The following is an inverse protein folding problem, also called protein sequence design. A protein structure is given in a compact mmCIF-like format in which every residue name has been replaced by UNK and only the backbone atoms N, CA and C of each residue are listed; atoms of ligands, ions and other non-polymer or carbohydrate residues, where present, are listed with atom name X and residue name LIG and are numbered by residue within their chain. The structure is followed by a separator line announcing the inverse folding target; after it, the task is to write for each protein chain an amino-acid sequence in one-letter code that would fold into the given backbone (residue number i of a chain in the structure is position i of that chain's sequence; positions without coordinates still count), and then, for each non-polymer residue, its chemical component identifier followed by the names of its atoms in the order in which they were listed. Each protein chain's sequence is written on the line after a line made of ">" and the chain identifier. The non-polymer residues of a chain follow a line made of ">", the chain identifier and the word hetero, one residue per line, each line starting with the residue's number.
data_IF_559805738160
#
_entry.id   IF_559805738160
#
_cell.length_a   1.000
_cell.length_b   1.000
_cell.length_c   1.000
_cell.angle_alpha   90.00
_cell.angle_beta   90.00
_cell.angle_gamma   90.00
#
_symmetry.space_group_name_H-M   'P 1'
#
loop_
_entity.id
_entity.type
_entity.pdbx_description
1 polymer ?
#
# COMPACT_ATOMS: atom_id res chain seq x y z
N UNK A 1 2.43 -12.86 -10.11
CA UNK A 1 2.59 -12.30 -8.79
C UNK A 1 3.02 -13.14 -7.93
N UNK A 2 3.94 -12.72 -6.79
CA UNK A 2 3.97 -13.99 -5.55
C UNK A 2 3.23 -13.99 -4.52
N UNK A 3 2.82 -15.45 -4.37
CA UNK A 3 1.46 -15.72 -3.58
C UNK A 3 1.19 -14.66 -2.39
N UNK A 4 2.34 -14.67 -1.18
CA UNK A 4 2.37 -13.74 0.21
C UNK A 4 1.73 -12.45 -0.60
N UNK A 5 2.75 -11.70 -1.69
CA UNK A 5 2.43 -10.19 -2.15
C UNK A 5 1.24 -9.98 -2.10
N UNK A 6 0.54 -10.83 -3.25
CA UNK A 6 -0.88 -10.57 -3.36
C UNK A 6 -2.11 -10.43 -2.17
N UNK A 7 -1.32 -11.72 -1.54
CA UNK A 7 -2.11 -11.96 -0.20
C UNK A 7 -2.36 -10.94 0.71
N UNK A 8 -0.83 -10.14 0.88
CA UNK A 8 -0.88 -8.70 1.54
C UNK A 8 -1.56 -7.37 1.33
N UNK A 9 -1.39 -7.30 -0.39
CA UNK A 9 -1.98 -6.50 -1.20
C UNK A 9 -3.62 -6.61 -0.80
N UNK A 10 -4.37 -7.97 -0.91
CA UNK A 10 -5.58 -7.83 -0.56
C UNK A 10 -6.01 -7.58 0.69
N UNK A 11 -5.08 -7.87 1.39
CA UNK A 11 -5.86 -7.63 3.13
C UNK A 11 -5.22 -5.98 3.37
N UNK A 12 -4.51 -5.36 2.64
CA UNK A 12 -4.38 -4.17 2.79
C UNK A 12 -5.53 -2.93 2.27
N UNK A 13 -5.78 -3.77 0.86
CA UNK A 13 -6.98 -2.93 0.27
C UNK A 13 -8.06 -3.33 1.02
N UNK A 14 -8.64 -4.13 1.73
CA UNK A 14 -9.37 -4.54 2.69
C UNK A 14 -9.69 -3.86 4.02
N UNK A 15 -8.66 -3.44 4.30
CA UNK A 15 -8.40 -2.53 5.87
C UNK A 15 -8.83 -1.20 5.38
N UNK A 16 -7.86 -0.68 3.87
CA UNK A 16 -7.93 0.47 3.36
C UNK A 16 -9.12 0.98 3.62
N UNK A 17 -10.56 0.04 2.75
CA UNK A 17 -11.84 -0.23 2.74
C UNK A 17 -12.50 0.20 4.07
N UNK A 18 -12.34 -0.82 5.07
CA UNK A 18 -12.93 -0.63 6.11
C UNK A 18 -12.38 0.59 7.05
N UNK A 19 -11.41 1.36 6.61
CA UNK A 19 -11.74 2.99 7.68
C UNK A 19 -11.82 4.43 6.70
N UNK A 20 -12.74 3.82 5.41
CA UNK A 20 -12.90 4.43 3.97
C UNK A 20 -11.63 5.97 3.87
N UNK A 21 -10.47 4.64 3.23
CA UNK A 21 -9.65 5.69 3.16
C UNK A 21 -9.79 6.30 1.67
N UNK A 22 -8.72 7.24 1.45
CA UNK A 22 -8.92 8.33 0.41
C UNK A 22 -7.73 8.74 -0.02
N UNK A 23 -7.13 8.80 -1.78
CA UNK A 23 -6.36 9.43 -2.17
C UNK A 23 -5.33 8.83 -1.93
N UNK A 24 -3.97 9.53 -2.23
CA UNK A 24 -2.62 8.33 -2.47
C UNK A 24 -2.18 7.56 -1.57
N UNK A 25 -1.89 6.14 -1.36
CA UNK A 25 -1.23 5.52 -0.35
C UNK A 25 0.38 5.76 -0.73
N UNK A 26 0.96 5.89 0.18
CA UNK A 26 1.93 5.80 1.36
C UNK A 26 2.27 4.38 1.57
N UNK A 27 3.33 3.65 1.41
CA UNK A 27 4.08 2.43 2.20
C UNK A 27 5.11 2.95 2.35
N UNK A 28 5.48 2.59 3.78
CA UNK A 28 6.77 2.76 4.48
C UNK A 28 7.08 1.26 5.07
N UNK A 29 8.63 1.15 5.35
CA UNK A 29 9.07 0.07 5.42
C UNK A 29 9.52 -0.70 4.37
N UNK A 30 9.83 -2.32 4.90
CA UNK A 30 10.64 -3.27 4.28
C UNK A 30 9.44 -3.42 3.02
N UNK A 31 8.50 -3.85 3.13
CA UNK A 31 7.10 -3.94 1.82
C UNK A 31 7.42 -2.64 1.08
N UNK A 32 7.94 -1.30 1.09
CA UNK A 32 8.07 -0.31 -0.35
C UNK A 32 9.09 -0.95 -0.73
N UNK A 33 9.88 -1.57 -0.99
CA UNK A 33 10.64 -2.26 -1.53
C UNK A 33 9.75 -3.61 -2.65
N UNK A 34 8.91 -3.81 -2.15
CA UNK A 34 8.38 -4.92 -2.83
C UNK A 34 7.53 -4.28 -3.90
N UNK A 35 7.99 -4.98 -5.44
CA UNK A 35 7.27 -4.05 -6.43
C UNK A 35 6.02 -4.71 -7.02
N UNK A 36 6.08 -6.13 -6.74
CA UNK A 36 4.98 -7.05 -6.79
C UNK A 36 3.60 -6.32 -5.84
N UNK A 37 3.91 -6.19 -4.83
CA UNK A 37 3.01 -6.10 -3.42
C UNK A 37 2.47 -4.79 -4.25
N UNK A 38 3.45 -3.87 -4.28
CA UNK A 38 2.93 -2.08 -4.62
C UNK A 38 2.06 -1.99 -5.92
N UNK A 39 2.13 -2.94 -7.27
CA UNK A 39 1.71 -2.71 -7.97
C UNK A 39 0.32 -3.49 -8.29
N UNK A 40 -0.02 -4.51 -7.29
CA UNK A 40 -1.12 -5.34 -6.84
C UNK A 40 -2.13 -4.56 -5.93
N UNK A 41 -1.83 -3.97 -4.81
CA UNK A 41 -2.45 -2.58 -4.30
C UNK A 41 -2.54 -1.54 -4.70
N UNK A 42 -1.76 -0.91 -5.97
CA UNK A 42 -2.64 0.18 -6.50
C UNK A 42 -3.57 -0.18 -7.84
N UNK A 43 -3.78 -1.31 -8.40
CA UNK A 43 -4.61 -2.11 -8.76
C UNK A 43 -5.45 -2.26 -8.17
N UNK A 44 -5.40 -3.06 -6.76
CA UNK A 44 -7.20 -3.26 -6.22
C UNK A 44 -7.55 -1.93 -6.12
N UNK A 45 -6.96 -0.70 -5.42
CA UNK A 45 -7.44 0.14 -4.76
C UNK A 45 -7.78 1.33 -5.86
N UNK A 46 -7.25 0.92 -7.10
CA UNK A 46 -7.11 1.89 -8.05
C UNK A 46 -6.29 3.48 -7.63
N UNK A 47 -6.01 3.78 -6.88
CA UNK A 47 -4.86 4.80 -5.81
C UNK A 47 -3.78 4.55 -6.27
N UNK A 48 -3.05 6.00 -6.08
CA UNK A 48 -1.42 5.88 -6.18
C UNK A 48 -0.62 5.14 -5.33
N UNK A 49 0.18 4.75 -5.75
CA UNK A 49 0.70 4.02 -4.58
C UNK A 49 2.69 4.48 -4.80
N UNK A 50 2.90 5.33 -2.90
CA UNK A 50 3.59 5.79 -3.21
C UNK A 50 4.55 5.25 -2.04
N UNK A 51 6.34 4.36 -2.27
CA UNK A 51 6.92 3.67 -1.69
C UNK A 51 7.89 4.82 -0.76
N UNK A 52 7.78 4.90 -0.22
CA UNK A 52 8.92 5.55 1.24
C UNK A 52 9.87 4.59 1.69
N UNK A 53 10.97 4.08 1.07
CA UNK A 53 11.81 3.43 1.55
C UNK A 53 13.22 3.76 2.74
N UNK A 54 13.32 3.26 3.79
CA UNK A 54 14.05 3.39 4.78
C UNK A 54 13.42 4.85 5.10
N UNK A 55 11.77 4.99 5.43
CA UNK A 55 11.34 6.23 6.29
C UNK A 55 10.77 5.60 7.49
N UNK A 56 10.81 6.33 8.57
CA UNK A 56 9.84 5.85 9.02
C UNK A 56 9.12 6.92 9.89
N UNK A 57 7.78 7.58 9.28
CA UNK A 57 6.57 8.59 9.96
C UNK A 57 6.47 9.01 11.06
N UNK A 58 6.86 7.97 11.78
CA UNK A 58 6.43 8.14 13.68
C UNK A 58 8.20 8.95 13.99
N UNK A 59 8.98 8.52 13.42
CA UNK A 59 9.99 9.03 13.83
C UNK A 59 9.99 10.37 13.71
N UNK A 60 10.12 10.81 12.27
CA UNK A 60 9.84 11.80 11.52
C UNK A 60 9.36 13.06 12.06
N UNK A 61 7.96 12.56 12.74
CA UNK A 61 6.78 12.83 13.29
C UNK A 61 7.14 13.94 14.56
N UNK A 62 7.99 13.00 15.24
CA UNK A 62 8.31 13.34 16.62
C UNK A 62 9.21 14.17 16.85
N UNK A 63 10.41 14.11 15.63
CA UNK A 63 11.62 15.10 15.10
C UNK A 63 10.85 16.59 15.13
N UNK A 64 9.52 16.84 13.81
CA UNK A 64 8.89 17.77 13.54
C UNK A 64 8.00 18.30 15.14
N UNK A 65 8.19 17.96 15.87
CA UNK A 65 6.97 18.21 17.31
C UNK A 65 8.41 18.92 18.49
N UNK A 66 9.42 18.98 17.81
CA UNK A 66 10.75 19.21 18.80
C UNK A 66 11.09 20.38 17.60
N UNK A 67 10.78 21.12 16.68
CA UNK A 67 10.98 21.83 15.51
C UNK A 67 12.34 21.30 15.19
N UNK A 68 12.57 20.35 14.96
CA UNK A 68 13.76 19.97 14.15
C UNK A 68 13.07 19.34 12.71
N UNK A 69 14.15 19.63 11.71
CA UNK A 69 13.45 19.13 10.20
C UNK A 69 13.95 18.02 9.62
N UNK A 70 13.65 16.71 9.89
CA UNK A 70 14.28 15.60 9.21
C UNK A 70 14.41 15.63 8.07
N UNK A 71 15.39 15.08 7.85
CA UNK A 71 15.78 15.48 6.18
C UNK A 71 14.23 14.73 5.49
N UNK A 72 14.35 14.75 4.07
CA UNK A 72 13.04 14.41 3.41
C UNK A 72 13.12 13.26 3.04
N UNK A 73 12.15 11.87 3.23
CA UNK A 73 12.63 10.74 2.43
C UNK A 73 12.37 11.20 1.14
N UNK A 74 13.11 10.16 0.51
CA UNK A 74 12.95 10.22 -1.13
C UNK A 74 12.19 9.22 -1.28
N UNK A 75 10.81 10.38 -1.69
CA UNK A 75 9.52 9.40 -2.31
C UNK A 75 10.05 8.77 -3.25
N UNK A 76 9.65 7.10 -3.93
CA UNK A 76 9.48 7.22 -5.44
C UNK A 76 8.83 7.60 -5.78
N UNK A 77 8.50 7.64 -7.28
CA UNK A 77 7.86 8.21 -8.04
C UNK A 77 6.19 6.91 -8.07
N UNK A 78 5.18 8.06 -7.87
CA UNK A 78 3.79 7.30 -7.62
C UNK A 78 3.63 5.90 -8.91
N UNK A 79 3.40 4.88 -8.56
CA UNK A 79 2.77 3.54 -9.13
C UNK A 79 1.47 3.56 -9.19
N UNK A 80 1.35 3.54 -10.70
CA UNK A 80 0.30 3.57 -11.09
C UNK A 80 -0.20 1.97 -11.75
N UNK A 81 -0.81 1.27 -11.64
CA UNK A 81 -0.80 -0.41 -12.16
C UNK A 81 -2.44 -0.44 -12.24
N UNK A 82 -2.10 -1.36 -13.58
CA UNK A 82 -3.76 -2.07 -13.92
C UNK A 82 -3.17 -3.43 -14.34
N UNK A 83 -3.80 -4.79 -12.99
CA UNK A 83 -3.15 -5.68 -13.65
C UNK A 83 -4.66 -6.56 -14.03
N UNK A 84 -4.95 -7.12 -15.18
CA UNK A 84 -5.90 -7.85 -15.55
C UNK A 84 -6.23 -9.11 -14.80
N UNK A 85 -7.01 -9.00 -14.68
CA UNK A 85 -8.31 -10.17 -13.90
C UNK A 85 -8.30 -10.23 -12.47
N UNK A 86 -7.49 -8.89 -11.79
CA UNK A 86 -7.09 -8.82 -10.35
C UNK A 86 -8.28 -8.41 -9.72
N UNK A 87 -9.25 -7.64 -10.68
CA UNK A 87 -10.43 -7.72 -9.77
C UNK A 87 -11.18 -8.54 -9.13
N UNK A 88 -11.64 -9.46 -10.24
CA UNK A 88 -12.52 -10.57 -11.06
C UNK A 88 -11.88 -11.47 -10.10
N UNK A 89 -10.46 -11.83 -9.08
CA UNK A 89 -9.70 -12.02 -8.16
C UNK A 89 -10.34 -11.73 -6.97
N UNK A 90 -10.06 -10.45 -6.53
CA UNK A 90 -10.73 -9.45 -5.81
C UNK A 90 -12.27 -10.27 -5.12
N UNK A 91 -12.68 -10.02 -6.24
CA UNK A 91 -14.47 -10.57 -5.59
C UNK A 91 -14.22 -12.41 -5.88
N UNK A 92 -13.73 -12.75 -6.07
CA UNK A 92 -13.61 -13.89 -5.70
C UNK A 92 -12.90 -14.44 -4.21
N UNK A 93 -11.78 -14.21 -3.85
CA UNK A 93 -11.63 -14.14 -2.60
C UNK A 93 -12.12 -13.40 -1.15
N UNK A 94 -13.15 -12.31 -1.58
CA UNK A 94 -14.02 -11.69 -0.92
C UNK A 94 -15.01 -12.88 -0.34
N UNK A 95 -15.84 -13.43 -1.58
CA UNK A 95 -16.74 -14.18 -1.50
C UNK A 95 -16.62 -15.35 -0.47
N UNK A 96 -15.30 -15.84 -1.26
CA UNK A 96 -14.36 -17.35 -0.20
C UNK A 96 -14.23 -16.93 1.22
N UNK A 97 -14.13 -15.79 1.52
CA UNK A 97 -14.22 -15.23 3.11
C UNK A 97 -15.43 -15.34 3.92
N UNK A 98 -16.25 -14.65 2.91
CA UNK A 98 -17.33 -14.66 3.50
C UNK A 98 -18.54 -15.87 3.65
N UNK A 99 -18.43 -17.25 3.00
CA UNK A 99 -18.60 -17.97 3.19
C UNK A 99 -18.47 -19.01 4.07
N UNK A 100 -17.28 -18.96 4.62
CA UNK A 100 -16.25 -20.04 5.94
C UNK A 100 -16.88 -19.16 7.49
#
# INVERSE_FOLDING_TARGET
>A
LAPPSLYLALMTEACLGLIGAKGPIFVEGPFALNRAYLAALSSLTGSDVVALPGSTGTSQGAALLTSIRPAAATASQPIRAELRGLQDYREAWHTALADG
#
